data_IF_163845120667
#
_entry.id   IF_163845120667
#
_cell.length_a   1.000
_cell.length_b   1.000
_cell.length_c   1.000
_cell.angle_alpha   90.00
_cell.angle_beta   90.00
_cell.angle_gamma   90.00
#
_symmetry.space_group_name_H-M   'P 1'
#
loop_
_entity.id
_entity.type
_entity.pdbx_description
1 polymer ?
#
# COMPACT_ATOMS: atom_id res chain seq x y z
N UNK A 1 31.75 -5.19 -15.91
CA UNK A 1 31.79 -4.55 -14.80
C UNK A 1 30.01 -4.92 -14.89
N UNK A 2 29.59 -5.29 -13.58
CA UNK A 2 27.86 -5.58 -13.56
C UNK A 2 28.01 -3.57 -13.41
N UNK A 3 27.13 -3.06 -13.81
CA UNK A 3 26.03 -2.39 -13.25
C UNK A 3 26.12 -1.73 -11.98
N UNK A 4 26.42 -0.95 -11.22
CA UNK A 4 26.64 -0.66 -9.66
C UNK A 4 25.06 -0.47 -9.58
N UNK A 5 24.88 -1.54 -8.33
CA UNK A 5 23.60 -1.94 -8.12
C UNK A 5 23.18 -0.56 -7.42
N UNK A 6 22.80 0.58 -7.56
CA UNK A 6 22.67 1.94 -7.52
C UNK A 6 20.92 1.65 -6.93
N UNK A 7 21.15 1.95 -5.58
CA UNK A 7 19.70 1.75 -5.35
C UNK A 7 19.09 3.45 -5.30
N UNK A 8 17.94 3.78 -5.69
CA UNK A 8 17.31 5.00 -5.64
C UNK A 8 17.55 5.73 -3.99
N UNK A 9 17.71 7.49 -4.29
CA UNK A 9 17.89 8.05 -3.54
C UNK A 9 16.68 8.13 -2.53
N UNK A 10 16.23 8.45 -0.71
CA UNK A 10 16.00 8.82 -0.45
C UNK A 10 15.00 10.34 -1.05
N UNK A 11 13.90 10.32 -0.94
CA UNK A 11 13.19 11.86 -1.10
C UNK A 11 12.26 11.64 0.34
N UNK A 12 12.23 13.25 0.54
CA UNK A 12 11.47 13.67 1.51
C UNK A 12 10.21 13.66 1.63
N UNK A 13 9.39 13.40 2.46
CA UNK A 13 7.81 13.14 2.27
C UNK A 13 7.22 13.29 3.84
N UNK A 14 5.88 12.97 4.00
CA UNK A 14 5.11 13.05 4.85
C UNK A 14 4.28 11.47 4.78
N UNK A 15 4.31 11.08 6.08
CA UNK A 15 3.41 9.76 6.36
C UNK A 15 2.23 9.80 7.69
N UNK A 16 1.47 8.78 7.49
CA UNK A 16 0.77 8.59 9.02
C UNK A 16 -0.32 7.54 9.12
N UNK A 17 -0.14 6.75 9.43
CA UNK A 17 -0.42 5.70 10.34
C UNK A 17 -2.04 5.89 10.60
N UNK A 18 -3.14 5.65 11.25
CA UNK A 18 -4.62 6.24 11.60
C UNK A 18 -4.74 4.28 12.02
N UNK A 19 -4.64 4.08 13.30
CA UNK A 19 -5.50 2.82 13.31
C UNK A 19 -6.87 2.65 14.21
N UNK A 20 -7.32 1.68 13.88
CA UNK A 20 -9.21 1.73 13.74
C UNK A 20 -9.23 0.38 14.76
N UNK A 21 -9.28 0.29 15.73
CA UNK A 21 -9.33 -1.03 16.72
C UNK A 21 -10.23 -1.77 16.90
N UNK A 22 -11.58 -1.16 16.49
CA UNK A 22 -13.04 -1.39 15.71
C UNK A 22 -13.36 -1.90 14.75
N UNK A 23 -12.02 -1.30 13.56
CA UNK A 23 -12.69 -1.29 12.64
C UNK A 23 -13.29 -3.02 12.01
N UNK A 24 -14.22 -3.10 11.26
CA UNK A 24 -15.21 -4.32 10.21
C UNK A 24 -14.03 -4.63 9.14
N UNK A 25 -14.46 -5.41 8.79
CA UNK A 25 -13.91 -5.87 6.84
C UNK A 25 -15.07 -4.70 6.26
N UNK A 26 -16.60 -4.48 6.70
CA UNK A 26 -17.32 -3.56 6.02
C UNK A 26 -16.79 -2.22 6.02
N UNK A 27 -16.08 -2.10 7.35
CA UNK A 27 -15.75 -0.56 7.48
C UNK A 27 -14.26 -0.21 6.58
N UNK A 28 -13.79 -1.50 6.16
CA UNK A 28 -12.44 -1.01 5.16
C UNK A 28 -12.95 -1.34 3.78
N UNK A 29 -13.50 -2.17 3.44
CA UNK A 29 -14.25 -2.23 2.14
C UNK A 29 -14.33 -0.97 1.74
N UNK A 30 -16.18 -0.32 2.68
CA UNK A 30 -16.56 1.01 2.33
C UNK A 30 -15.09 2.05 2.15
N UNK A 31 -14.39 2.06 3.35
CA UNK A 31 -13.21 2.97 3.36
C UNK A 31 -12.88 3.01 1.68
N UNK A 32 -12.15 1.70 1.42
CA UNK A 32 -11.59 1.98 0.10
C UNK A 32 -12.07 1.83 -1.23
N UNK A 33 -13.48 1.68 -1.40
CA UNK A 33 -14.27 1.89 -2.26
C UNK A 33 -14.73 3.52 -2.78
N UNK A 34 -14.32 4.07 -1.41
CA UNK A 34 -14.46 5.51 -1.65
C UNK A 34 -12.79 6.28 -2.45
N UNK A 35 -11.93 5.39 -2.67
CA UNK A 35 -11.25 5.38 -3.39
C UNK A 35 -11.47 5.44 -4.97
N UNK A 36 -10.36 5.99 -5.75
CA UNK A 36 -10.59 5.58 -7.19
C UNK A 36 -10.33 4.14 -7.71
N UNK A 37 -9.06 4.12 -7.91
CA UNK A 37 -8.82 2.66 -8.66
C UNK A 37 -8.07 2.05 -7.11
N UNK A 38 -9.01 0.43 -6.81
CA UNK A 38 -8.15 0.01 -5.50
C UNK A 38 -7.92 -1.21 -6.71
N UNK A 39 -6.66 -1.89 -5.41
CA UNK A 39 -6.13 -3.42 -5.69
C UNK A 39 -5.32 -3.37 -4.55
N UNK A 40 -5.16 -4.94 -4.33
CA UNK A 40 -5.45 -5.48 -3.19
C UNK A 40 -4.97 -6.79 -3.08
N UNK A 41 -4.49 -7.30 -1.40
CA UNK A 41 -4.28 -8.65 -1.35
C UNK A 41 -5.10 -9.00 -0.35
N UNK A 42 -5.90 -9.89 0.13
CA UNK A 42 -6.72 -11.00 0.83
C UNK A 42 -6.61 -12.34 1.17
N UNK A 43 -5.45 -12.29 2.51
CA UNK A 43 -5.56 -13.60 3.09
C UNK A 43 -6.06 -14.36 3.48
N UNK A 44 -6.37 -15.35 2.72
CA UNK A 44 -7.55 -16.64 3.91
C UNK A 44 -6.98 -17.64 3.98
N UNK A 45 -7.57 -18.51 4.80
CA UNK A 45 -7.54 -19.58 4.93
C UNK A 45 -6.93 -20.85 3.83
N UNK A 46 -6.77 -20.76 2.67
CA UNK A 46 -7.22 -21.29 1.53
C UNK A 46 -5.69 -21.21 0.90
N UNK A 47 -5.14 -20.11 1.31
CA UNK A 47 -4.15 -18.82 0.46
C UNK A 47 -4.39 -17.71 -0.02
N UNK A 48 -3.80 -16.91 -0.66
CA UNK A 48 -3.81 -15.62 -1.06
C UNK A 48 -4.41 -15.13 -2.22
N UNK A 49 -5.86 -13.95 -2.27
CA UNK A 49 -6.20 -13.79 -3.45
C UNK A 49 -5.75 -12.52 -3.82
N UNK A 50 -5.36 -11.97 -5.21
CA UNK A 50 -5.15 -10.93 -5.60
C UNK A 50 -6.34 -10.12 -5.85
N UNK A 51 -6.56 -9.13 -4.88
CA UNK A 51 -7.40 -8.10 -5.33
C UNK A 51 -7.64 -7.31 -5.97
N UNK A 52 -8.51 -7.61 -7.40
CA UNK A 52 -8.79 -6.08 -8.41
C UNK A 52 -9.60 -5.58 -8.35
N UNK A 53 -10.76 -4.88 -7.07
CA UNK A 53 -11.49 -4.00 -7.23
C UNK A 53 -12.00 -4.17 -5.94
N UNK A 54 -13.14 -3.30 -5.48
CA UNK A 54 -13.79 -3.30 -4.63
C UNK A 54 -15.23 -2.78 -5.10
N UNK A 55 -16.35 -3.15 -4.95
CA UNK A 55 -17.48 -2.60 -5.44
C UNK A 55 -18.50 -3.68 -4.58
N UNK A 56 -19.91 -2.83 -4.49
CA UNK A 56 -20.91 -3.31 -3.57
C UNK A 56 -20.78 -3.65 -2.08
N UNK A 57 -19.50 -3.73 -1.15
CA UNK A 57 -18.94 -4.14 -0.57
C UNK A 57 -18.51 -5.68 -0.64
N UNK A 58 -17.86 -6.04 -1.38
CA UNK A 58 -17.48 -7.23 -1.72
C UNK A 58 -16.24 -7.25 -2.66
N UNK A 59 -14.91 -8.02 -2.54
CA UNK A 59 -13.98 -7.81 -2.98
C UNK A 59 -13.68 -8.65 -4.48
N UNK A 60 -13.32 -7.87 -5.46
CA UNK A 60 -13.44 -8.74 -6.53
C UNK A 60 -11.60 -9.46 -7.09
N UNK A 61 -11.49 -10.95 -7.20
CA UNK A 61 -9.85 -11.39 -7.42
C UNK A 61 -9.85 -12.53 -8.50
N UNK A 62 -8.61 -11.73 -9.42
CA UNK A 62 -8.57 -12.94 -10.37
C UNK A 62 -8.48 -14.46 -10.45
N UNK A 63 -8.52 -14.61 -9.43
CA UNK A 63 -8.90 -16.48 -8.98
C UNK A 63 -10.07 -16.82 -8.53
N UNK A 64 -11.22 -15.57 -8.67
CA UNK A 64 -12.86 -15.67 -8.38
C UNK A 64 -12.94 -15.32 -7.06
N UNK A 65 -14.37 -15.30 -6.47
CA UNK A 65 -14.84 -14.84 -5.74
C UNK A 65 -13.91 -15.40 -4.05
N UNK A 66 -13.78 -14.22 -3.30
CA UNK A 66 -12.74 -14.07 -2.11
C UNK A 66 -13.91 -14.92 -1.23
N UNK A 67 -14.10 -16.20 -0.19
CA UNK A 67 -14.84 -16.08 0.90
C UNK A 67 -14.75 -15.14 2.16
N UNK A 68 -15.44 -14.03 2.38
CA UNK A 68 -15.03 -13.34 3.37
C UNK A 68 -15.15 -13.67 5.05
N UNK A 69 -15.82 -14.56 4.98
CA UNK A 69 -15.33 -15.79 6.36
C UNK A 69 -13.90 -16.37 6.74
N UNK A 70 -13.33 -16.27 5.23
CA UNK A 70 -12.05 -17.24 5.72
C UNK A 70 -11.03 -16.08 5.68
N UNK A 71 -10.93 -14.83 5.26
CA UNK A 71 -9.69 -13.61 5.57
C UNK A 71 -9.59 -13.21 6.88
N UNK A 72 -8.72 -13.96 7.17
CA UNK A 72 -7.94 -13.31 8.65
C UNK A 72 -6.92 -12.01 8.11
N UNK A 73 -6.79 -11.68 6.60
CA UNK A 73 -5.84 -10.50 6.14
C UNK A 73 -6.01 -9.90 5.44
N UNK A 74 -6.03 -8.35 5.20
CA UNK A 74 -6.55 -7.43 4.02
C UNK A 74 -6.02 -6.55 4.22
N UNK A 75 -4.87 -6.56 2.62
CA UNK A 75 -4.44 -5.31 2.48
C UNK A 75 -4.95 -4.67 1.30
N UNK A 76 -5.54 -3.64 1.14
CA UNK A 76 -5.66 -2.33 0.34
C UNK A 76 -5.29 -1.58 -0.18
N UNK A 77 -5.19 -0.73 -1.37
CA UNK A 77 -4.44 -0.04 -1.92
C UNK A 77 -5.07 0.73 -2.94
N UNK A 78 -4.99 2.10 -2.89
CA UNK A 78 -5.46 2.78 -4.23
C UNK A 78 -4.07 2.66 -5.09
N UNK A 79 -4.56 2.36 -6.30
CA UNK A 79 -3.71 2.35 -7.58
C UNK A 79 -3.62 2.71 -8.58
N UNK A 80 -2.18 2.64 -9.01
CA UNK A 80 -2.05 3.68 -10.40
C UNK A 80 -2.32 5.41 -9.65
N UNK A 81 -1.88 5.29 -9.02
CA UNK A 81 -1.49 6.66 -8.34
C UNK A 81 -0.38 7.04 -9.18
N UNK A 82 -0.55 8.35 -9.79
CA UNK A 82 0.64 9.14 -10.60
C UNK A 82 1.28 10.02 -10.09
N UNK A 83 2.48 10.14 -10.22
CA UNK A 83 3.58 11.45 -10.10
C UNK A 83 2.82 12.68 -10.08
N UNK A 84 1.96 13.28 -10.24
CA UNK A 84 1.02 14.55 -10.12
C UNK A 84 -0.02 14.73 -9.24
N UNK A 85 -0.17 13.29 -8.39
CA UNK A 85 -0.98 13.98 -6.89
C UNK A 85 0.04 13.88 -6.05
N UNK A 86 -0.59 14.87 -5.13
CA UNK A 86 0.13 15.41 -3.84
C UNK A 86 0.21 13.49 -2.58
N UNK A 87 -0.85 12.69 -3.13
CA UNK A 87 -0.63 11.40 -2.49
C UNK A 87 -0.06 10.51 -3.43
N UNK A 88 1.24 9.69 -2.54
CA UNK A 88 1.94 8.86 -3.22
C UNK A 88 1.37 7.38 -2.90
N UNK A 89 1.31 6.90 -2.01
CA UNK A 89 0.90 6.05 -1.47
C UNK A 89 -0.59 6.08 -0.70
N UNK A 90 -1.61 5.05 -0.63
CA UNK A 90 -2.57 5.22 0.18
C UNK A 90 -3.05 3.84 0.43
N UNK A 91 -2.74 3.23 1.47
CA UNK A 91 -3.73 1.62 1.80
C UNK A 91 -3.97 1.56 3.26
N UNK A 92 -5.27 0.24 2.90
CA UNK A 92 -5.78 -0.33 4.27
C UNK A 92 -5.59 -1.15 4.49
N UNK A 93 -5.07 -1.04 5.42
CA UNK A 93 -4.50 -2.68 6.20
C UNK A 93 -5.94 -3.09 7.59
N UNK A 94 -6.54 -4.25 6.93
CA UNK A 94 -7.36 -5.06 8.15
C UNK A 94 -6.87 -6.30 8.57
N UNK A 95 -6.81 -6.75 9.98
CA UNK A 95 -6.47 -8.29 10.57
C UNK A 95 -7.78 -8.24 11.37
N UNK A 96 -8.62 -9.62 11.10
CA UNK A 96 -9.53 -10.27 11.67
C UNK A 96 -9.29 -10.30 13.22
N UNK A 97 -10.40 -9.39 14.22
CA UNK A 97 -10.32 -9.24 15.53
C UNK A 97 -8.79 -8.46 15.94
N UNK A 98 -8.62 -7.41 14.97
CA UNK A 98 -7.49 -6.53 15.29
C UNK A 98 -7.74 -5.13 14.94
N UNK A 99 -8.77 -4.82 14.07
CA UNK A 99 -9.33 -3.77 13.20
C UNK A 99 -8.29 -3.60 12.28
N UNK A 100 -8.40 -2.47 11.58
CA UNK A 100 -7.70 -1.47 10.66
C UNK A 100 -6.73 -0.42 10.80
N UNK A 101 -5.86 -0.50 10.15
CA UNK A 101 -4.87 0.79 10.29
C UNK A 101 -5.14 1.55 8.42
N UNK A 102 -5.32 2.78 8.04
CA UNK A 102 -5.01 3.68 7.15
C UNK A 102 -3.73 4.22 7.21
N UNK A 103 -2.92 3.96 6.35
CA UNK A 103 -1.59 4.74 5.96
C UNK A 103 -1.39 5.38 4.30
N UNK A 104 -1.07 6.54 4.72
CA UNK A 104 -1.22 7.26 3.66
C UNK A 104 0.23 7.78 3.70
N UNK A 105 0.90 7.66 2.46
CA UNK A 105 1.83 8.97 1.97
C UNK A 105 1.82 9.75 1.29
N UNK A 106 2.41 11.27 1.80
CA UNK A 106 1.88 12.63 0.49
C UNK A 106 3.23 13.25 0.64
N UNK A 107 3.43 14.40 -0.53
CA UNK A 107 4.33 15.14 -0.57
C UNK A 107 4.21 15.99 0.34
N UNK A 108 5.65 16.68 0.95
CA UNK A 108 6.40 17.47 1.73
C UNK A 108 5.67 18.83 1.41
N UNK A 109 4.28 19.64 1.72
CA UNK A 109 3.49 20.57 0.84
C UNK A 109 4.11 21.76 1.63
N UNK A 110 5.16 22.08 1.09
CA UNK A 110 5.26 23.85 1.72
C UNK A 110 5.09 24.63 2.57
N UNK A 111 3.65 24.38 2.95
CA UNK A 111 2.75 25.45 3.68
C UNK A 111 1.59 25.00 4.62
N UNK A 112 1.71 23.22 5.18
CA UNK A 112 1.27 22.19 5.66
C UNK A 112 1.98 21.99 6.95
N UNK A 113 2.71 23.02 7.53
CA UNK A 113 3.67 22.18 8.33
C UNK A 113 2.46 22.43 9.88
N UNK A 114 2.08 21.13 10.29
CA UNK A 114 1.56 20.54 11.76
C UNK A 114 -0.29 20.52 11.55
N UNK A 115 -0.57 19.58 10.36
CA UNK A 115 -1.39 18.56 10.74
C UNK A 115 -0.80 17.40 11.48
N UNK A 116 -1.70 17.70 12.52
CA UNK A 116 -0.39 16.42 13.99
C UNK A 116 -0.78 14.74 13.56
N UNK A 117 -1.73 14.56 12.48
CA UNK A 117 -1.89 13.67 12.23
C UNK A 117 -0.52 13.05 11.31
N UNK A 118 0.09 13.42 10.59
CA UNK A 118 1.29 13.14 9.98
C UNK A 118 2.79 13.84 9.79
N UNK A 119 3.39 12.73 10.32
CA UNK A 119 5.24 12.79 10.42
C UNK A 119 5.95 12.60 9.36
N UNK A 120 6.95 13.88 8.88
CA UNK A 120 7.86 13.72 8.42
C UNK A 120 8.88 11.96 7.82
N UNK A 121 8.96 12.07 6.86
CA UNK A 121 9.67 10.44 6.48
C UNK A 121 10.49 10.69 5.52
N UNK A 122 11.12 9.54 4.85
CA UNK A 122 12.01 9.85 3.46
C UNK A 122 11.18 8.10 3.15
N UNK A 123 10.76 8.42 1.67
CA UNK A 123 10.29 7.60 0.65
C UNK A 123 11.48 6.92 -0.20
N UNK A 124 11.48 5.62 -0.86
CA UNK A 124 11.74 5.15 -2.44
C UNK A 124 10.83 4.19 -2.66
N UNK A 125 11.02 4.69 -4.37
CA UNK A 125 10.13 3.90 -5.66
C UNK A 125 10.59 2.38 -5.17
N UNK A 126 10.10 1.11 -5.18
CA UNK A 126 10.65 -0.03 -5.86
C UNK A 126 9.59 -0.53 -6.30
N UNK A 127 10.01 -2.01 -6.94
CA UNK A 127 9.27 -2.62 -8.09
C UNK A 127 9.27 -4.62 -7.70
N UNK A 128 8.39 -4.92 -7.63
CA UNK A 128 8.74 -6.53 -7.53
C UNK A 128 7.90 -7.33 -9.20
N UNK A 129 8.72 -8.02 -9.28
CA UNK A 129 8.72 -8.91 -10.70
C UNK A 129 7.36 -9.49 -10.05
N UNK A 130 5.85 -9.31 -10.89
CA UNK A 130 4.77 -10.54 -10.17
C UNK A 130 4.82 -11.68 -11.07
N UNK A 131 4.08 -12.95 -9.99
CA UNK A 131 4.24 -14.59 -10.70
C UNK A 131 3.35 -14.56 -12.04
N UNK A 132 4.46 -15.34 -12.52
CA UNK A 132 4.17 -15.28 -14.05
C UNK A 132 4.91 -14.29 -15.46
N UNK A 133 5.33 -13.38 -14.75
CA UNK A 133 6.00 -12.64 -15.92
C UNK A 133 7.20 -13.08 -16.49
N UNK A 134 6.76 -12.83 -17.92
CA UNK A 134 7.58 -13.67 -18.30
C UNK A 134 9.05 -13.27 -19.03
N UNK A 135 9.76 -14.03 -18.95
CA UNK A 135 11.15 -12.90 -19.63
C UNK A 135 12.06 -13.92 -20.69
N UNK A 136 12.32 -12.90 -21.70
CA UNK A 136 13.10 -11.72 -21.21
C UNK A 136 11.53 -11.00 -22.29
N UNK A 137 11.82 -9.60 -21.40
CA UNK A 137 10.87 -8.89 -22.04
C UNK A 137 10.83 -7.73 -20.87
N UNK A 138 9.28 -7.20 -21.21
CA UNK A 138 9.24 -5.76 -20.06
C UNK A 138 8.29 -6.59 -19.02
N UNK A 139 8.58 -7.33 -17.85
CA UNK A 139 7.86 -8.42 -16.93
C UNK A 139 6.68 -7.18 -16.32
N UNK A 140 5.48 -7.58 -16.27
CA UNK A 140 4.86 -7.05 -15.38
C UNK A 140 5.18 -6.81 -13.99
N UNK A 141 5.16 -5.62 -13.52
CA UNK A 141 5.74 -5.63 -12.09
C UNK A 141 4.75 -4.89 -10.86
N UNK A 142 4.70 -5.26 -9.96
CA UNK A 142 3.91 -4.67 -9.02
C UNK A 142 4.76 -3.54 -7.77
N UNK A 143 4.29 -2.02 -8.11
CA UNK A 143 4.90 -1.01 -7.73
C UNK A 143 4.98 -0.62 -6.32
N UNK A 144 5.78 -0.22 -5.33
CA UNK A 144 5.77 -0.25 -4.31
C UNK A 144 6.15 0.99 -3.74
N UNK A 145 6.10 1.49 -2.33
CA UNK A 145 6.85 2.77 -1.95
C UNK A 145 7.40 2.21 -0.58
N UNK A 146 8.73 2.51 -0.14
CA UNK A 146 9.67 2.03 1.06
C UNK A 146 9.87 3.40 2.10
N UNK A 147 9.31 3.01 2.75
CA UNK A 147 8.70 4.27 3.95
C UNK A 147 9.84 4.10 5.05
N UNK A 148 10.74 5.51 5.45
CA UNK A 148 11.64 5.56 6.61
C UNK A 148 11.34 6.67 7.34
N UNK A 149 11.74 6.17 9.02
CA UNK A 149 11.85 7.33 9.39
C UNK A 149 12.94 7.73 10.40
N UNK A 150 13.38 8.86 10.64
CA UNK A 150 14.14 9.01 11.77
C UNK A 150 13.84 8.49 13.15
N UNK A 151 14.51 7.60 14.20
CA UNK A 151 14.43 7.03 15.57
C UNK A 151 15.81 7.53 16.55
N UNK A 152 15.10 7.18 17.44
CA UNK A 152 16.48 7.87 18.68
C UNK A 152 17.51 7.90 18.03
N UNK A 153 18.24 9.31 18.32
CA UNK A 153 19.99 9.41 18.09
C UNK A 153 20.36 9.50 16.73
N UNK A 154 18.99 10.03 15.74
CA UNK A 154 19.54 10.45 14.32
C UNK A 154 19.24 9.15 13.12
N UNK A 155 18.93 7.77 13.66
CA UNK A 155 18.93 6.95 12.66
C UNK A 155 17.81 6.85 11.56
N UNK A 156 18.23 6.21 10.55
CA UNK A 156 17.63 6.35 9.68
C UNK A 156 16.96 4.63 9.91
N UNK A 157 15.60 4.76 9.96
CA UNK A 157 14.97 3.05 9.46
C UNK A 157 13.98 2.65 8.73
N UNK A 158 13.83 1.78 8.53
CA UNK A 158 12.89 1.22 7.56
C UNK A 158 11.76 0.51 8.12
N UNK A 159 10.83 1.51 7.75
CA UNK A 159 9.06 1.67 8.94
C UNK A 159 8.09 0.31 8.28
N UNK A 160 8.09 0.81 7.09
CA UNK A 160 6.99 0.06 5.85
C UNK A 160 7.05 -0.17 4.58
N UNK A 161 6.32 -0.84 3.86
CA UNK A 161 6.20 -0.94 2.28
C UNK A 161 4.53 -0.77 2.25
N UNK A 162 4.52 0.22 1.10
CA UNK A 162 3.05 0.58 0.34
C UNK A 162 2.75 -0.04 -0.99
N UNK A 163 2.09 -0.80 -1.18
CA UNK A 163 1.81 -1.00 -2.71
C UNK A 163 1.00 -0.11 -3.29
N UNK A 164 1.37 -0.06 -4.81
CA UNK A 164 0.64 0.93 -5.66
C UNK A 164 0.39 0.83 -7.19
N UNK A 165 0.57 -0.13 -7.52
CA UNK A 165 0.52 -1.13 -8.57
C UNK A 165 -0.28 -1.54 -8.93
N UNK A 166 -1.17 -2.23 -9.92
CA UNK A 166 -1.89 -3.53 -10.20
C UNK A 166 -1.47 -4.33 -10.68
N UNK A 167 -2.63 -5.35 -10.43
CA UNK A 167 -2.78 -6.91 -11.16
C UNK A 167 -2.90 -6.45 -12.07
N UNK A 168 -1.44 -7.29 -12.91
CA UNK A 168 -1.76 -7.14 -14.62
C UNK A 168 -2.50 -7.98 -15.01
#
# INVERSE_FOLDING_TARGET
MPDELTMPSLREAMWSSSPNPNATLDDVLKAAASAGSVAGIAYTTAGAHAVTSVSDGKLHSSGGDVERAAIYELRLWEAGITNDREVFAHEWRWVNGSGSAEIIVHETSSNKESTPKFKPCWYRHNAYLQHGAALPGNPKTMTSIEVFTEQEYGNTVFVDELMTGKWG
#
